data_IF_136717412139
#
_entry.id   IF_136717412139
#
_cell.length_a   1.000
_cell.length_b   1.000
_cell.length_c   1.000
_cell.angle_alpha   90.00
_cell.angle_beta   90.00
_cell.angle_gamma   90.00
#
_symmetry.space_group_name_H-M   'P 1'
#
loop_
_entity.id
_entity.type
_entity.pdbx_description
1 polymer ?
#
# COMPACT_ATOMS: atom_id res chain seq x y z
N UNK A 1 -11.95 -6.11 14.84
CA UNK A 1 -12.47 -6.94 13.10
C UNK A 1 -11.23 -6.63 12.61
N UNK A 2 -11.24 -7.97 11.63
CA UNK A 2 -9.78 -7.60 10.60
C UNK A 2 -10.12 -6.47 9.40
N UNK A 3 -9.06 -5.14 9.64
CA UNK A 3 -9.59 -4.47 8.57
C UNK A 3 -9.48 -4.49 6.83
N UNK A 4 -9.12 -6.08 6.58
CA UNK A 4 -8.58 -6.74 5.47
C UNK A 4 -9.66 -7.86 5.25
N UNK A 5 -9.90 -8.09 3.67
CA UNK A 5 -11.01 -9.22 3.41
C UNK A 5 -10.35 -10.03 2.88
N UNK A 6 -9.38 -10.02 3.01
CA UNK A 6 -8.64 -11.50 2.30
C UNK A 6 -7.65 -11.54 0.97
N UNK A 7 -7.36 -10.29 0.41
CA UNK A 7 -7.01 -9.82 -0.94
C UNK A 7 -6.17 -8.87 -0.95
N UNK A 8 -6.27 -8.22 -0.28
CA UNK A 8 -5.06 -6.28 -0.03
C UNK A 8 -3.79 -6.89 -0.17
N UNK A 9 -3.62 -5.57 -0.37
CA UNK A 9 -2.05 -5.45 -0.18
C UNK A 9 -1.41 -4.40 0.66
N UNK A 10 -0.58 -4.53 1.43
CA UNK A 10 -0.36 -3.43 2.17
C UNK A 10 1.20 -2.78 2.13
N UNK A 11 0.48 -1.21 1.87
CA UNK A 11 2.12 -0.61 1.58
C UNK A 11 2.41 0.21 2.69
N UNK A 12 3.94 -0.17 2.94
CA UNK A 12 4.40 0.79 4.18
C UNK A 12 5.74 0.78 3.86
N UNK A 13 6.03 2.04 4.86
CA UNK A 13 7.32 2.69 4.69
C UNK A 13 8.35 1.94 6.03
N UNK A 14 7.91 1.18 6.50
CA UNK A 14 8.58 0.23 7.18
C UNK A 14 9.15 1.18 8.88
N UNK A 15 8.85 2.19 8.79
CA UNK A 15 9.00 3.36 9.98
C UNK A 15 8.94 2.55 11.28
N UNK A 16 8.01 2.08 11.54
CA UNK A 16 7.57 1.88 12.95
C UNK A 16 8.69 0.16 13.19
N UNK A 17 9.42 -0.26 12.18
CA UNK A 17 9.85 -1.38 12.39
C UNK A 17 11.61 -1.40 12.59
N UNK A 18 11.52 -0.18 12.69
CA UNK A 18 13.37 0.11 12.49
C UNK A 18 13.96 0.21 14.32
N UNK A 19 14.86 -0.38 14.11
CA UNK A 19 15.38 -1.46 15.47
C UNK A 19 14.97 -2.52 16.38
N UNK A 20 14.04 -2.87 15.49
CA UNK A 20 13.38 -4.59 16.09
C UNK A 20 14.04 -5.58 15.44
N UNK A 21 14.35 -6.46 16.54
CA UNK A 21 14.82 -7.61 16.40
C UNK A 21 14.42 -8.39 15.13
N UNK A 22 15.39 -9.73 14.59
CA UNK A 22 15.04 -10.50 13.62
C UNK A 22 13.81 -11.08 13.69
N UNK A 23 13.40 -11.45 14.95
CA UNK A 23 12.37 -12.09 15.08
C UNK A 23 10.76 -11.37 15.20
N UNK A 24 10.92 -10.32 16.00
CA UNK A 24 9.86 -8.60 15.73
C UNK A 24 9.58 -8.81 14.40
N UNK A 25 10.43 -8.57 13.51
CA UNK A 25 10.44 -8.93 11.97
C UNK A 25 10.10 -9.36 11.05
N UNK A 26 10.18 -10.65 11.49
CA UNK A 26 9.51 -12.18 11.03
C UNK A 26 7.99 -12.47 11.68
N UNK A 27 8.03 -11.50 13.46
CA UNK A 27 6.28 -12.00 13.48
C UNK A 27 5.68 -10.61 12.96
N UNK A 28 5.91 -9.46 12.56
CA UNK A 28 5.38 -8.74 11.77
C UNK A 28 5.00 -9.13 10.68
N UNK A 29 5.52 -9.87 9.70
CA UNK A 29 4.87 -10.49 8.39
C UNK A 29 4.38 -11.49 8.48
N UNK A 30 4.07 -12.11 9.73
CA UNK A 30 3.62 -13.22 10.14
C UNK A 30 1.94 -12.76 9.98
N UNK A 31 2.01 -11.39 11.27
CA UNK A 31 0.49 -11.36 11.77
C UNK A 31 0.06 -10.34 10.21
N UNK A 32 0.49 -9.65 9.38
CA UNK A 32 0.09 -9.27 8.50
C UNK A 32 -0.76 -10.25 7.06
N UNK A 33 0.44 -11.44 7.23
CA UNK A 33 -0.08 -12.60 6.40
C UNK A 33 -1.73 -13.09 7.24
N UNK A 34 -1.17 -13.16 8.64
CA UNK A 34 -2.70 -13.65 9.51
C UNK A 34 -3.83 -12.61 8.89
N UNK A 35 -3.32 -11.87 9.06
CA UNK A 35 -4.83 -10.61 8.40
C UNK A 35 -5.29 -10.64 7.28
N UNK A 36 -4.74 -11.44 6.27
CA UNK A 36 -5.58 -11.91 4.92
C UNK A 36 -5.05 -11.14 3.71
N UNK A 37 -3.97 -10.19 4.29
CA UNK A 37 -3.00 -9.64 2.90
C UNK A 37 -2.45 -10.89 2.05
N UNK A 38 -2.61 -10.53 0.93
CA UNK A 38 -1.44 -11.60 0.10
C UNK A 38 -0.27 -10.93 -0.43
N UNK A 39 -0.09 -9.63 -0.17
CA UNK A 39 1.44 -8.60 -0.37
C UNK A 39 1.54 -7.64 0.48
N UNK A 40 2.98 -7.23 0.93
CA UNK A 40 3.50 -6.10 1.02
C UNK A 40 4.29 -5.29 0.35
N UNK A 41 4.46 -4.10 -0.15
CA UNK A 41 4.82 -3.73 -0.61
C UNK A 41 5.99 -2.65 0.72
N UNK A 42 7.24 -2.84 0.51
CA UNK A 42 7.48 -1.85 1.25
C UNK A 42 8.44 -0.65 0.80
N UNK A 43 8.77 0.50 0.98
CA UNK A 43 9.62 1.53 0.66
C UNK A 43 10.95 1.52 1.42
N UNK A 44 12.04 1.42 0.05
CA UNK A 44 13.15 1.25 0.87
C UNK A 44 13.61 2.75 0.91
N UNK A 45 14.42 3.29 2.17
CA UNK A 45 15.40 4.15 2.20
C UNK A 45 15.73 4.46 3.61
N UNK A 46 14.99 5.67 4.34
CA UNK A 46 15.29 6.27 5.14
C UNK A 46 15.42 4.69 6.50
N UNK A 47 14.71 3.76 6.48
CA UNK A 47 13.79 3.23 8.00
C UNK A 47 15.50 1.74 7.50
N UNK A 48 14.88 1.29 6.57
CA UNK A 48 15.37 0.24 5.89
C UNK A 48 16.42 0.30 4.59
N UNK A 49 17.68 0.10 4.52
CA UNK A 49 18.43 0.07 3.20
C UNK A 49 18.05 -1.14 2.22
N UNK A 50 18.08 -1.93 2.99
CA UNK A 50 17.59 -3.30 2.22
C UNK A 50 16.64 -4.20 3.14
N UNK A 51 15.82 -5.53 2.60
CA UNK A 51 14.78 -6.12 3.31
C UNK A 51 15.86 -6.63 4.15
N UNK A 52 15.18 -6.76 5.40
CA UNK A 52 15.78 -7.83 6.45
C UNK A 52 15.59 -9.29 5.91
N UNK A 53 16.29 -10.22 6.19
CA UNK A 53 16.37 -11.84 5.56
C UNK A 53 14.85 -12.17 6.38
N UNK A 54 14.99 -12.01 8.08
CA UNK A 54 13.92 -12.49 8.68
C UNK A 54 12.39 -12.81 8.10
N UNK A 55 11.93 -11.00 7.81
CA UNK A 55 11.11 -10.13 7.07
C UNK A 55 10.73 -11.52 5.12
N UNK A 56 11.92 -11.59 4.82
CA UNK A 56 11.97 -12.26 3.47
C UNK A 56 11.42 -13.79 3.98
N UNK A 57 12.03 -14.54 5.17
CA UNK A 57 12.30 -15.78 4.78
C UNK A 57 10.15 -16.34 5.45
N UNK A 58 9.65 -15.43 6.38
CA UNK A 58 8.70 -15.33 6.82
C UNK A 58 8.03 -15.21 5.52
N UNK A 59 7.94 -14.32 4.66
CA UNK A 59 7.18 -13.66 3.74
C UNK A 59 6.79 -15.44 2.66
N UNK A 60 7.89 -16.05 2.56
CA UNK A 60 8.11 -17.01 1.66
C UNK A 60 7.45 -18.03 2.47
N UNK A 61 7.72 -18.25 3.59
CA UNK A 61 7.00 -19.56 4.68
C UNK A 61 5.43 -19.27 4.51
N UNK A 62 4.69 -17.93 4.32
CA UNK A 62 3.63 -17.52 4.79
C UNK A 62 2.94 -17.25 3.26
N UNK A 63 3.55 -17.85 2.08
CA UNK A 63 3.15 -17.42 0.39
C UNK A 63 2.78 -16.17 0.18
N UNK A 64 3.26 -14.67 1.34
CA UNK A 64 3.22 -13.71 1.00
C UNK A 64 4.08 -13.12 0.17
N UNK A 65 3.65 -12.04 -0.54
CA UNK A 65 4.32 -11.53 -1.86
C UNK A 65 4.97 -10.36 -1.13
N UNK A 66 6.43 -10.25 -1.67
CA UNK A 66 7.11 -8.84 -1.04
C UNK A 66 7.60 -8.36 -1.99
N UNK A 67 7.21 -7.01 -1.42
CA UNK A 67 7.95 -6.30 -2.72
C UNK A 67 8.51 -4.90 -2.22
N UNK A 68 9.79 -4.22 -2.85
CA UNK A 68 10.44 -3.18 -2.88
C UNK A 68 10.29 -2.14 -3.37
N UNK A 69 9.76 -0.82 -3.06
CA UNK A 69 9.70 0.25 -3.88
C UNK A 69 11.61 1.03 -3.08
N UNK A 70 12.31 0.89 -4.47
CA UNK A 70 13.55 1.48 -4.61
C UNK A 70 13.39 3.44 -4.38
N UNK A 71 12.21 3.76 -4.90
CA UNK A 71 12.15 5.38 -4.91
C UNK A 71 10.86 5.32 -4.17
N UNK A 72 10.62 6.89 -3.31
CA UNK A 72 9.46 7.44 -2.99
C UNK A 72 8.56 7.48 -3.99
N UNK A 73 7.43 6.63 -3.40
CA UNK A 73 6.50 6.82 -4.84
C UNK A 73 5.54 8.13 -3.73
N UNK A 74 5.67 9.33 -4.59
CA UNK A 74 5.28 10.49 -4.15
C UNK A 74 3.28 10.82 -3.76
N UNK A 75 3.41 9.81 -2.67
CA UNK A 75 1.65 9.59 -2.33
C UNK A 75 0.80 10.83 -2.28
N UNK A 76 1.63 12.00 -2.12
CA UNK A 76 0.98 13.45 -2.06
C UNK A 76 0.81 13.78 -3.74
N UNK A 77 1.16 13.77 -4.25
CA UNK A 77 1.15 13.58 -5.76
C UNK A 77 0.30 12.38 -6.63
N UNK A 78 0.18 11.43 -5.76
CA UNK A 78 -0.63 10.47 -6.51
C UNK A 78 -2.05 10.71 -5.83
N UNK A 79 -2.13 10.97 -4.86
CA UNK A 79 -3.60 11.50 -4.41
C UNK A 79 -3.93 13.22 -5.24
N UNK A 80 -3.47 13.85 -5.36
CA UNK A 80 -3.38 15.34 -6.07
C UNK A 80 -4.07 15.04 -7.29
N UNK A 81 -3.31 14.14 -7.81
CA UNK A 81 -3.40 13.56 -9.47
C UNK A 81 -5.43 13.01 -9.16
N UNK A 82 -5.28 11.78 -8.28
CA UNK A 82 -6.69 11.12 -8.54
C UNK A 82 -7.33 12.31 -7.89
N UNK A 83 -7.65 12.97 -7.34
CA UNK A 83 -8.65 13.81 -6.95
C UNK A 83 -8.97 14.89 -7.79
N UNK A 84 -7.91 15.13 -9.02
CA UNK A 84 -8.27 16.07 -10.01
C UNK A 84 -8.60 15.32 -10.93
N UNK A 85 -8.46 13.84 -11.03
CA UNK A 85 -9.58 13.00 -12.22
C UNK A 85 -10.64 13.04 -11.64
N UNK A 86 -11.20 12.69 -10.14
CA UNK A 86 -12.51 12.45 -9.42
C UNK A 86 -13.18 14.03 -10.16
N UNK A 87 -12.53 15.12 -9.50
CA UNK A 87 -13.18 16.45 -9.91
C UNK A 87 -13.82 16.64 -11.33
N UNK A 88 -12.80 16.33 -12.10
CA UNK A 88 -13.12 16.10 -13.90
C UNK A 88 -14.14 15.43 -14.07
N UNK A 89 -14.31 14.43 -13.28
CA UNK A 89 -15.43 13.28 -13.74
C UNK A 89 -16.60 13.94 -13.46
N UNK A 90 -16.75 14.77 -11.88
CA UNK A 90 -18.14 15.41 -11.58
C UNK A 90 -18.18 16.57 -12.70
N UNK A 91 -17.62 16.86 -13.03
CA UNK A 91 -17.84 18.27 -14.02
C UNK A 91 -17.95 17.70 -14.92
N UNK A 92 -17.86 16.62 -15.96
CA UNK A 92 -18.22 16.25 -17.26
C UNK A 92 -19.85 15.83 -16.82
N UNK A 93 -20.38 14.81 -15.55
CA UNK A 93 -21.15 15.04 -15.53
C UNK A 93 -22.01 15.79 -15.40
N UNK A 94 -21.81 17.02 -14.97
CA UNK A 94 -22.93 18.33 -14.70
C UNK A 94 -22.78 18.93 -16.54
N UNK A 95 -22.04 19.24 -16.86
CA UNK A 95 -22.06 19.71 -18.72
C UNK A 95 -23.07 18.62 -19.36
N UNK A 96 -23.50 17.44 -19.29
CA UNK A 96 -24.14 16.73 -19.72
C UNK A 96 -25.52 16.83 -19.14
N UNK A 97 -25.69 17.30 -17.83
CA UNK A 97 -27.10 17.92 -16.82
C UNK A 97 -27.80 18.92 -18.00
N UNK A 98 -26.80 20.00 -18.05
CA UNK A 98 -27.20 21.49 -18.85
C UNK A 98 -27.83 21.51 -19.92
N UNK A 99 -26.98 20.47 -20.89
CA UNK A 99 -27.44 20.38 -22.50
C UNK A 99 -28.46 19.47 -22.38
N UNK A 100 -29.38 19.40 -21.43
CA UNK A 100 -30.54 17.97 -21.73
C UNK A 100 -32.00 19.48 -20.90
N UNK A 101 -31.65 20.20 -21.06
CA UNK A 101 -32.62 21.36 -20.45
C UNK A 101 -32.86 22.52 -21.61
N UNK A 102 -32.49 22.18 -22.65
CA UNK A 102 -32.56 23.59 -23.83
C UNK A 102 -33.34 22.53 -25.28
N UNK A 103 -33.53 21.82 -25.09
CA UNK A 103 -35.03 21.04 -25.80
C UNK A 103 -35.98 21.48 -25.67
#
# INVERSE_FOLDING_TARGET
GSLLAGGEVLLTSGLGLHGRTSEQLASYVREVAEAGCVAVVMEMGRSFFSVPDSMLDEARRQGLVFVTLHSVVPFERMVEDFHDLVLQRKLGAYRYGEHSWDD
#
